data_IF_182953127195
#
_entry.id   IF_182953127195
#
_cell.length_a   1.000
_cell.length_b   1.000
_cell.length_c   1.000
_cell.angle_alpha   90.00
_cell.angle_beta   90.00
_cell.angle_gamma   90.00
#
_symmetry.space_group_name_H-M   'P 1'
#
loop_
_entity.id
_entity.type
_entity.pdbx_description
1 polymer ?
#
# COMPACT_ATOMS: atom_id res chain seq x y z
N UNK A 1 -2.77 -51.94 32.91
CA UNK A 1 -1.75 -51.28 32.53
C UNK A 1 -2.86 -50.26 31.51
N UNK A 2 -3.63 -49.31 31.37
CA UNK A 2 -4.94 -48.75 30.67
C UNK A 2 -4.59 -47.56 29.89
N UNK A 3 -3.40 -47.64 29.34
CA UNK A 3 -2.70 -46.24 28.29
C UNK A 3 -4.24 -46.27 27.30
N UNK A 4 -4.78 -45.54 27.16
CA UNK A 4 -6.43 -45.04 26.05
C UNK A 4 -5.38 -44.72 24.91
N UNK A 5 -5.82 -45.23 23.82
CA UNK A 5 -4.13 -44.85 22.72
C UNK A 5 -5.26 -43.31 22.05
N UNK A 6 -6.50 -42.45 22.96
CA UNK A 6 -6.84 -41.48 22.68
C UNK A 6 -6.23 -40.52 22.89
N UNK A 7 -5.54 -40.87 24.51
CA UNK A 7 -4.98 -39.85 25.58
C UNK A 7 -3.89 -39.10 25.05
N UNK A 8 -3.06 -39.61 23.70
CA UNK A 8 -2.02 -38.85 22.80
C UNK A 8 -2.76 -37.53 21.89
N UNK A 9 -3.42 -38.09 21.08
CA UNK A 9 -4.16 -37.34 20.61
C UNK A 9 -5.48 -36.58 20.89
N UNK A 10 -5.75 -36.21 22.69
CA UNK A 10 -6.41 -35.49 22.95
C UNK A 10 -5.36 -34.26 23.77
N UNK A 11 -4.06 -35.06 23.92
CA UNK A 11 -3.41 -33.81 24.56
C UNK A 11 -2.68 -33.05 23.53
N UNK A 12 -2.49 -33.38 22.13
CA UNK A 12 -1.80 -32.75 21.18
C UNK A 12 -3.00 -31.57 20.91
N UNK A 13 -3.97 -32.30 21.03
CA UNK A 13 -5.23 -30.98 20.40
C UNK A 13 -5.42 -30.23 21.30
N UNK A 14 -5.19 -30.49 22.65
CA UNK A 14 -5.84 -29.23 23.79
C UNK A 14 -4.65 -28.26 23.61
N UNK A 15 -3.09 -28.73 23.46
CA UNK A 15 -1.78 -28.22 22.98
C UNK A 15 -2.27 -27.24 21.99
N UNK A 16 -2.40 -27.78 21.03
CA UNK A 16 -2.79 -27.20 19.65
C UNK A 16 -3.78 -25.65 19.90
N UNK A 17 -5.41 -26.19 20.48
CA UNK A 17 -5.55 -25.45 20.51
C UNK A 17 -5.33 -23.91 21.55
N UNK A 18 -4.75 -24.43 22.66
CA UNK A 18 -4.06 -23.80 23.40
C UNK A 18 -2.68 -22.46 23.38
N UNK A 19 -1.77 -23.38 21.82
CA UNK A 19 -0.78 -22.39 21.39
C UNK A 19 -1.81 -21.10 20.28
N UNK A 20 -2.92 -21.39 19.57
CA UNK A 20 -3.68 -20.74 19.00
C UNK A 20 -3.89 -19.71 19.48
N UNK A 21 -4.66 -19.72 21.13
CA UNK A 21 -5.31 -18.97 21.66
C UNK A 21 -4.20 -17.96 22.13
N UNK A 22 -3.08 -18.38 22.94
CA UNK A 22 -2.03 -17.75 22.95
C UNK A 22 -0.76 -16.83 22.09
N UNK A 23 -1.34 -17.56 20.97
CA UNK A 23 -0.79 -16.84 19.42
C UNK A 23 -1.50 -15.58 19.56
N UNK A 24 -2.68 -15.88 19.47
CA UNK A 24 -4.11 -14.76 19.05
C UNK A 24 -3.99 -13.54 20.54
N UNK A 25 -3.25 -14.03 21.49
CA UNK A 25 -3.39 -12.83 22.60
C UNK A 25 -2.08 -11.87 22.69
N UNK A 26 -0.99 -12.44 22.16
CA UNK A 26 0.07 -11.91 21.67
C UNK A 26 0.13 -10.95 20.58
N UNK A 27 -1.00 -11.35 19.52
CA UNK A 27 -1.18 -11.29 18.32
C UNK A 27 -1.94 -9.44 18.38
N UNK A 28 -2.42 -9.21 19.44
CA UNK A 28 -3.02 -8.23 19.75
C UNK A 28 -2.79 -6.98 20.30
N UNK A 29 -1.11 -7.55 21.01
CA UNK A 29 -1.12 -6.46 22.04
C UNK A 29 0.69 -6.39 21.31
N UNK A 30 1.25 -6.69 19.98
CA UNK A 30 2.10 -6.23 19.60
C UNK A 30 2.42 -6.42 18.14
N UNK A 31 1.87 -5.10 17.58
CA UNK A 31 1.67 -5.05 16.29
C UNK A 31 2.91 -4.24 15.92
N UNK A 32 4.04 -4.29 17.01
CA UNK A 32 4.99 -3.50 16.56
C UNK A 32 6.43 -4.65 16.06
N UNK A 33 6.31 -6.06 16.63
CA UNK A 33 7.17 -6.64 16.74
C UNK A 33 7.52 -8.14 15.52
N UNK A 34 5.92 -8.20 14.84
CA UNK A 34 6.25 -8.79 13.24
C UNK A 34 6.48 -8.36 11.78
N UNK A 35 7.26 -7.12 12.80
CA UNK A 35 7.45 -6.17 10.95
C UNK A 35 8.78 -5.90 11.05
N UNK A 36 9.31 -6.99 11.48
CA UNK A 36 11.30 -6.59 11.98
C UNK A 36 12.29 -8.09 11.87
N UNK A 37 11.79 -8.44 10.52
CA UNK A 37 12.56 -9.20 9.91
C UNK A 37 13.02 -9.04 8.06
N UNK A 38 12.29 -7.85 7.96
CA UNK A 38 12.90 -7.07 6.63
C UNK A 38 13.09 -5.89 6.28
N UNK A 39 14.44 -5.40 7.17
CA UNK A 39 14.47 -4.01 6.12
C UNK A 39 14.11 -2.66 6.94
N UNK A 40 14.44 -2.64 7.94
CA UNK A 40 15.22 -1.06 7.64
C UNK A 40 14.39 0.23 7.38
N UNK A 41 14.57 0.95 9.47
CA UNK A 41 14.31 2.31 9.24
C UNK A 41 13.14 2.81 9.34
N UNK A 42 12.45 3.48 10.46
CA UNK A 42 11.73 4.55 11.05
C UNK A 42 11.01 5.39 10.38
N UNK A 43 10.21 5.40 10.83
CA UNK A 43 9.36 6.79 11.20
C UNK A 43 7.79 6.56 11.83
N UNK A 44 7.63 6.19 12.82
CA UNK A 44 6.14 6.59 13.20
C UNK A 44 5.95 7.87 13.00
N UNK A 45 4.71 8.39 11.92
CA UNK A 45 3.82 9.20 12.00
C UNK A 45 2.45 8.27 11.48
N UNK A 46 1.52 8.80 12.24
CA UNK A 46 0.36 8.55 12.34
C UNK A 46 -0.09 8.57 10.32
N UNK A 47 -0.32 7.39 9.79
CA UNK A 47 -0.80 7.37 8.50
C UNK A 47 -1.84 6.67 8.22
N UNK A 48 -3.10 6.90 8.42
CA UNK A 48 -4.11 6.39 7.02
C UNK A 48 -3.18 5.13 6.19
N UNK A 49 -3.21 4.45 5.86
CA UNK A 49 -2.55 3.37 4.46
C UNK A 49 -2.23 4.27 3.65
N UNK A 50 -1.65 4.85 2.99
CA UNK A 50 -1.57 5.97 2.17
C UNK A 50 -0.52 4.84 1.26
N UNK A 51 -1.28 4.11 0.28
CA UNK A 51 -0.36 3.44 -0.58
C UNK A 51 0.41 4.50 -1.69
N UNK A 52 1.59 3.07 -1.79
CA UNK A 52 2.78 4.65 -2.10
C UNK A 52 2.30 4.90 -3.70
N UNK A 53 2.55 6.17 -4.14
CA UNK A 53 2.06 6.90 -5.39
C UNK A 53 2.79 5.57 -6.67
N UNK A 54 3.74 4.96 -6.64
CA UNK A 54 3.55 3.64 -7.56
C UNK A 54 2.99 2.96 -7.10
N UNK A 55 2.23 2.39 -6.75
CA UNK A 55 1.28 1.16 -6.06
C UNK A 55 -0.08 1.98 -6.69
N UNK A 56 0.07 3.20 -6.40
CA UNK A 56 -1.46 3.90 -6.99
C UNK A 56 -1.92 4.24 -8.16
N UNK A 57 -0.39 4.70 -9.11
CA UNK A 57 -0.11 4.48 -10.37
C UNK A 57 -0.80 3.57 -11.22
N UNK A 58 -0.61 2.42 -10.58
CA UNK A 58 -1.06 0.97 -11.10
C UNK A 58 -2.40 0.45 -10.33
N UNK A 59 -2.63 0.63 -9.36
CA UNK A 59 -4.25 0.26 -8.71
C UNK A 59 -5.17 1.27 -9.38
N UNK A 60 -5.09 2.35 -9.80
CA UNK A 60 -5.73 3.17 -10.54
C UNK A 60 -5.44 3.47 -12.19
N UNK A 61 -5.32 2.36 -12.36
CA UNK A 61 -4.80 2.42 -14.27
C UNK A 61 -4.35 3.36 -14.57
N UNK A 62 -3.47 4.16 -14.54
CA UNK A 62 -2.88 5.22 -14.72
C UNK A 62 -1.97 4.68 -15.84
N UNK A 63 -0.83 3.79 -15.44
CA UNK A 63 -0.57 2.60 -16.45
C UNK A 63 -1.35 2.88 -17.83
N UNK A 64 -2.10 2.76 -17.62
CA UNK A 64 -2.83 1.94 -19.36
C UNK A 64 -3.13 3.38 -19.90
N UNK A 65 -2.85 4.88 -19.64
CA UNK A 65 -2.80 5.81 -20.52
C UNK A 65 -1.69 6.09 -21.17
N UNK A 66 -0.68 6.32 -19.44
CA UNK A 66 0.53 7.05 -19.33
C UNK A 66 1.77 6.18 -19.42
N UNK A 67 1.46 4.63 -19.79
CA UNK A 67 2.46 3.90 -20.11
C UNK A 67 3.10 3.52 -18.48
N UNK A 68 3.63 2.16 -18.54
CA UNK A 68 4.37 1.47 -17.53
C UNK A 68 5.86 2.24 -17.02
N UNK A 69 6.70 3.19 -17.66
CA UNK A 69 7.73 3.70 -17.44
C UNK A 69 7.39 5.12 -17.79
N UNK A 70 5.77 5.68 -17.08
CA UNK A 70 5.67 7.01 -17.81
C UNK A 70 5.96 7.82 -18.89
N UNK A 71 6.50 7.39 -20.54
CA UNK A 71 6.21 7.49 -21.91
C UNK A 71 5.36 8.06 -22.15
N UNK A 72 4.34 8.05 -21.62
CA UNK A 72 2.93 8.12 -22.24
C UNK A 72 2.36 7.21 -23.50
N UNK A 73 1.37 7.61 -23.92
CA UNK A 73 0.73 6.79 -25.15
C UNK A 73 -0.66 7.21 -25.23
N UNK A 74 -1.69 6.96 -24.67
CA UNK A 74 -3.19 7.81 -24.69
C UNK A 74 -3.20 8.91 -24.04
N UNK A 75 -2.33 8.47 -22.78
CA UNK A 75 -1.99 10.29 -21.92
C UNK A 75 -0.60 10.69 -22.53
N UNK A 76 -0.46 11.95 -22.51
CA UNK A 76 0.85 12.21 -22.35
C UNK A 76 1.62 11.95 -21.35
N UNK A 77 3.22 11.75 -21.63
CA UNK A 77 4.60 11.58 -20.99
C UNK A 77 4.13 12.34 -19.81
N UNK A 78 4.20 11.43 -18.51
CA UNK A 78 4.51 11.76 -17.42
C UNK A 78 6.23 12.30 -16.92
N UNK A 79 6.99 12.00 -17.57
CA UNK A 79 8.30 12.59 -17.18
C UNK A 79 8.41 13.73 -17.57
N UNK A 80 8.98 14.51 -16.08
CA UNK A 80 9.52 15.48 -16.32
C UNK A 80 8.23 16.50 -16.50
N UNK A 81 6.72 16.04 -15.72
CA UNK A 81 5.80 17.00 -15.59
C UNK A 81 6.01 17.99 -14.32
N UNK A 82 6.29 17.58 -13.76
CA UNK A 82 6.85 18.78 -12.71
C UNK A 82 8.00 19.98 -12.92
N UNK A 83 8.15 19.71 -14.48
CA UNK A 83 9.38 20.84 -14.85
C UNK A 83 8.39 21.60 -15.86
N UNK A 84 7.21 21.16 -16.00
CA UNK A 84 6.35 21.44 -17.27
C UNK A 84 4.66 22.30 -16.96
N UNK A 85 4.44 21.85 -15.56
CA UNK A 85 3.36 21.92 -14.79
C UNK A 85 3.60 22.46 -13.04
N UNK A 86 3.25 23.37 -12.75
CA UNK A 86 2.91 23.15 -10.83
C UNK A 86 2.24 22.27 -10.29
N UNK A 87 2.78 22.37 -9.45
CA UNK A 87 2.07 21.32 -7.82
C UNK A 87 1.05 21.58 -8.19
N UNK A 88 0.04 22.62 -8.04
CA UNK A 88 -1.02 23.14 -7.52
C UNK A 88 -1.94 22.70 -9.03
N UNK A 89 -1.33 22.88 -10.39
CA UNK A 89 -1.88 22.47 -11.50
C UNK A 89 -2.11 21.15 -11.82
N UNK A 90 -0.85 20.15 -11.06
CA UNK A 90 -0.87 19.14 -11.66
C UNK A 90 -2.24 18.44 -10.14
N UNK A 91 -2.38 19.05 -9.23
CA UNK A 91 -3.52 18.78 -8.21
C UNK A 91 -4.51 18.41 -8.97
N UNK A 92 -5.30 20.31 -9.81
CA UNK A 92 -6.22 20.33 -10.33
C UNK A 92 -6.33 19.56 -11.35
N UNK A 93 -5.27 19.16 -11.98
CA UNK A 93 -5.62 18.02 -13.13
C UNK A 93 -5.97 16.05 -12.77
N UNK A 94 -5.66 16.06 -11.53
CA UNK A 94 -5.56 14.96 -10.50
C UNK A 94 -7.23 14.98 -9.98
N UNK A 95 -7.90 15.98 -9.44
CA UNK A 95 -9.24 16.33 -8.85
C UNK A 95 -9.86 16.39 -9.68
N UNK A 96 -10.10 17.30 -11.32
CA UNK A 96 -10.77 17.79 -12.24
C UNK A 96 -11.04 17.12 -13.44
N UNK A 97 -9.97 16.19 -13.60
CA UNK A 97 -9.45 15.42 -14.63
C UNK A 97 -8.98 16.23 -16.11
N UNK A 98 -8.70 15.68 -17.17
CA UNK A 98 -8.12 16.71 -17.67
C UNK A 98 -8.59 16.11 -19.71
N UNK A 99 -9.33 16.89 -20.35
CA UNK A 99 -9.38 15.88 -21.56
C UNK A 99 -10.03 14.77 -21.69
N UNK A 100 -9.62 13.68 -21.95
CA UNK A 100 -9.74 12.19 -21.55
C UNK A 100 -9.34 11.41 -20.40
N UNK A 101 -8.88 12.07 -19.28
CA UNK A 101 -8.45 12.04 -18.21
C UNK A 101 -9.96 11.87 -17.00
N UNK A 102 -10.37 11.08 -17.03
CA UNK A 102 -11.01 11.04 -15.83
C UNK A 102 -10.96 12.04 -13.89
N UNK A 103 -11.95 12.21 -13.82
CA UNK A 103 -11.65 13.32 -12.67
C UNK A 103 -11.75 11.92 -11.18
N UNK A 104 -11.12 12.63 -10.41
CA UNK A 104 -10.82 11.57 -8.57
C UNK A 104 -10.50 10.56 -9.23
N UNK A 105 -9.51 9.86 -9.38
CA UNK A 105 -8.49 9.28 -9.34
C UNK A 105 -8.00 8.98 -8.22
N UNK A 106 -7.43 9.71 -7.66
CA UNK A 106 -6.64 9.57 -6.13
C UNK A 106 -7.43 10.47 -5.10
N UNK A 107 -8.43 10.26 -5.17
CA UNK A 107 -9.09 11.37 -4.08
C UNK A 107 -8.51 10.89 -2.62
N UNK A 108 -7.90 11.77 -2.05
CA UNK A 108 -7.45 11.82 -0.25
C UNK A 108 -6.31 11.57 -0.62
N UNK A 109 -5.49 11.50 -1.99
CA UNK A 109 -3.74 11.14 -1.81
C UNK A 109 -3.53 11.92 -2.92
N UNK A 110 -4.30 13.25 -3.32
CA UNK A 110 -3.13 13.90 -4.29
C UNK A 110 -2.15 14.94 -4.16
N UNK A 111 -1.86 15.42 -2.74
CA UNK A 111 -0.52 16.02 -2.42
C UNK A 111 0.43 15.24 -2.40
N UNK A 112 0.24 13.90 -2.44
CA UNK A 112 1.54 12.83 -2.26
C UNK A 112 1.79 12.45 -3.83
N UNK A 113 0.84 12.36 -4.18
CA UNK A 113 0.73 12.03 -5.36
C UNK A 113 1.31 12.81 -6.57
N UNK A 114 0.65 14.47 -6.44
CA UNK A 114 1.65 15.82 -7.05
C UNK A 114 3.17 15.83 -6.99
N UNK A 115 3.23 15.69 -5.16
CA UNK A 115 4.88 15.43 -4.41
C UNK A 115 5.88 14.59 -5.86
N UNK A 116 5.15 13.10 -5.96
CA UNK A 116 6.37 11.88 -6.59
C UNK A 116 5.95 12.50 -8.17
N UNK A 117 4.95 12.54 -8.93
CA UNK A 117 5.06 13.28 -10.15
C UNK A 117 5.83 14.64 -10.45
N UNK A 118 6.21 15.96 -9.31
CA UNK A 118 6.89 16.27 -9.68
C UNK A 118 8.57 16.11 -9.68
N UNK A 119 8.58 14.43 -8.93
CA UNK A 119 9.77 14.25 -8.93
C UNK A 119 10.65 13.41 -9.63
N UNK A 120 9.67 13.13 -10.75
CA UNK A 120 9.38 11.90 -11.73
C UNK A 120 10.59 13.05 -13.16
N UNK A 121 11.07 12.28 -13.42
CA UNK A 121 12.45 12.60 -14.27
C UNK A 121 12.79 12.34 -15.68
#
# INVERSE_FOLDING_TARGET
MNRNPIIPFVLIMVFGIGLMFLLSFKGLGDEKEIAQEKEGGGKEKTEEVAMKPEELYTAKGCIGCHGDQYQGGVGPALKGVGERLSPEQIKEILTNGKGAMPPGLVAGQEDEMVKWLSELK
#
